data_IF_508886298162
#
_entry.id   IF_508886298162
#
_cell.length_a   1.000
_cell.length_b   1.000
_cell.length_c   1.000
_cell.angle_alpha   90.00
_cell.angle_beta   90.00
_cell.angle_gamma   90.00
#
_symmetry.space_group_name_H-M   'P 1'
#
loop_
_entity.id
_entity.type
_entity.pdbx_description
1 polymer ?
#
# COMPACT_ATOMS: atom_id res chain seq x y z
N UNK A 1 12.02 10.61 -31.10
CA UNK A 1 12.65 9.82 -31.69
C UNK A 1 11.57 9.16 -32.48
N UNK A 2 11.39 8.80 -33.89
CA UNK A 2 10.83 8.43 -34.59
C UNK A 2 10.36 6.53 -34.06
N UNK A 3 9.06 6.01 -33.85
CA UNK A 3 8.50 4.63 -33.32
C UNK A 3 9.58 3.72 -34.35
N UNK A 4 10.10 2.48 -33.25
CA UNK A 4 10.49 1.31 -33.87
C UNK A 4 10.00 0.73 -35.00
N UNK A 5 10.52 0.39 -35.94
CA UNK A 5 10.29 -0.28 -37.23
C UNK A 5 9.36 -1.47 -36.84
N UNK A 6 10.06 -2.36 -35.78
CA UNK A 6 9.05 -3.46 -35.10
C UNK A 6 7.95 -3.22 -34.11
N UNK A 7 6.76 -3.24 -34.97
CA UNK A 7 5.45 -2.60 -33.86
C UNK A 7 5.16 -3.07 -32.94
N UNK A 8 5.68 -4.79 -32.71
CA UNK A 8 5.79 -5.47 -31.32
C UNK A 8 6.52 -4.69 -30.41
N UNK A 9 8.05 -4.15 -30.52
CA UNK A 9 8.83 -3.84 -29.92
C UNK A 9 8.19 -2.41 -28.99
N UNK A 10 7.60 -1.43 -30.45
CA UNK A 10 7.07 -0.24 -29.98
C UNK A 10 5.91 -0.49 -28.98
N UNK A 11 5.07 -1.62 -28.89
CA UNK A 11 3.76 -2.07 -28.10
C UNK A 11 4.07 -2.35 -26.54
N UNK A 12 5.28 -3.32 -27.00
CA UNK A 12 6.09 -3.42 -25.57
C UNK A 12 6.85 -2.24 -24.95
N UNK A 13 7.52 -1.39 -25.65
CA UNK A 13 7.85 -0.09 -24.96
C UNK A 13 6.48 0.47 -24.02
N UNK A 14 5.43 0.63 -25.02
CA UNK A 14 4.30 1.76 -24.46
C UNK A 14 3.77 0.99 -23.23
N UNK A 15 3.68 -0.25 -22.99
CA UNK A 15 3.37 -0.94 -21.70
C UNK A 15 3.93 -0.85 -20.65
N UNK A 16 5.42 -0.95 -20.81
CA UNK A 16 6.51 -0.87 -20.20
C UNK A 16 6.53 0.75 -19.83
N UNK A 17 6.82 1.74 -20.05
CA UNK A 17 5.86 2.85 -19.90
C UNK A 17 5.38 3.38 -19.38
N UNK A 18 4.35 2.83 -19.25
CA UNK A 18 2.60 2.95 -18.70
C UNK A 18 3.23 2.43 -17.03
N UNK A 19 4.51 1.93 -16.63
CA UNK A 19 4.73 1.22 -15.45
C UNK A 19 4.38 -0.54 -15.49
N UNK A 20 3.94 -1.17 -16.61
CA UNK A 20 3.74 -2.48 -16.75
C UNK A 20 5.15 -3.36 -16.30
N UNK A 21 4.86 -4.36 -15.61
CA UNK A 21 6.11 -5.12 -15.71
C UNK A 21 6.52 -5.77 -16.68
N UNK A 22 7.90 -5.98 -16.58
CA UNK A 22 8.50 -6.75 -17.95
C UNK A 22 7.81 -7.96 -18.85
N UNK A 23 7.44 -8.87 -17.69
CA UNK A 23 6.70 -10.08 -18.11
C UNK A 23 5.28 -10.05 -18.70
N UNK A 24 4.73 -9.29 -17.65
CA UNK A 24 3.31 -8.97 -18.32
C UNK A 24 3.23 -7.66 -19.41
N UNK A 25 4.13 -7.45 -19.84
CA UNK A 25 4.09 -6.27 -21.30
C UNK A 25 4.20 -7.21 -22.66
N UNK A 26 5.71 -8.33 -22.33
CA UNK A 26 5.53 -8.75 -22.93
C UNK A 26 4.76 -10.00 -23.24
N UNK A 27 3.88 -10.84 -22.60
CA UNK A 27 2.75 -11.81 -22.63
C UNK A 27 1.84 -11.10 -23.24
N UNK A 28 1.31 -10.02 -22.93
CA UNK A 28 0.04 -9.20 -23.65
C UNK A 28 0.77 -8.85 -25.03
N UNK A 29 1.87 -8.78 -25.65
CA UNK A 29 2.23 -8.16 -27.19
C UNK A 29 2.44 -9.35 -27.83
N UNK A 30 2.84 -10.43 -27.05
CA UNK A 30 3.41 -11.47 -27.78
C UNK A 30 2.09 -13.06 -27.79
N UNK A 31 1.82 -12.80 -27.12
CA UNK A 31 0.56 -14.18 -26.85
C UNK A 31 0.97 -15.10 -26.05
N UNK A 32 2.40 -15.17 -25.20
CA UNK A 32 3.24 -16.64 -24.43
C UNK A 32 2.56 -16.87 -23.03
N UNK A 33 2.75 -17.37 -22.76
CA UNK A 33 3.02 -18.22 -21.05
C UNK A 33 3.86 -17.13 -20.47
N UNK A 34 3.68 -17.10 -19.13
CA UNK A 34 4.01 -16.49 -17.99
C UNK A 34 6.06 -16.69 -17.85
N UNK A 35 6.18 -18.16 -18.57
CA UNK A 35 7.81 -18.41 -18.17
C UNK A 35 8.33 -17.91 -19.20
N UNK A 36 7.84 -17.85 -20.56
CA UNK A 36 8.43 -17.23 -21.33
C UNK A 36 8.73 -15.90 -22.00
N UNK A 37 7.49 -15.43 -21.74
CA UNK A 37 7.48 -14.07 -21.30
C UNK A 37 8.38 -12.92 -19.89
N UNK A 38 8.77 -14.05 -19.35
CA UNK A 38 9.47 -13.19 -17.99
C UNK A 38 10.93 -13.51 -18.84
N UNK A 39 11.52 -14.51 -19.25
CA UNK A 39 12.78 -14.67 -19.99
C UNK A 39 12.81 -13.34 -20.69
N UNK A 40 12.23 -13.74 -22.16
CA UNK A 40 11.99 -12.56 -23.14
C UNK A 40 11.84 -11.40 -23.01
N UNK A 41 11.15 -10.83 -21.81
CA UNK A 41 10.55 -9.60 -21.60
C UNK A 41 11.81 -9.02 -20.77
N UNK A 42 12.76 -9.66 -19.68
CA UNK A 42 13.83 -9.32 -19.71
C UNK A 42 14.86 -8.76 -20.34
N UNK A 43 15.13 -10.28 -21.76
CA UNK A 43 16.11 -9.66 -22.67
C UNK A 43 16.01 -8.72 -23.52
N UNK A 44 14.24 -8.78 -24.07
CA UNK A 44 14.51 -7.01 -24.27
C UNK A 44 14.33 -6.10 -24.40
N UNK A 45 14.46 -5.94 -22.76
CA UNK A 45 14.71 -4.84 -22.18
C UNK A 45 16.20 -4.65 -21.96
N UNK A 46 17.11 -5.41 -22.39
CA UNK A 46 17.98 -4.82 -22.60
C UNK A 46 18.81 -4.54 -23.51
N UNK A 47 18.20 -4.46 -25.06
CA UNK A 47 18.27 -4.01 -25.90
C UNK A 47 18.27 -2.46 -26.18
N UNK A 48 19.24 -2.24 -26.48
CA UNK A 48 19.68 -0.39 -26.87
C UNK A 48 18.52 0.66 -26.53
N UNK A 49 18.25 0.09 -28.21
CA UNK A 49 17.33 0.49 -28.94
C UNK A 49 15.56 0.40 -28.39
N UNK A 50 15.15 -0.25 -27.56
CA UNK A 50 14.54 -0.64 -26.46
C UNK A 50 14.33 0.33 -25.20
N UNK A 51 15.67 0.44 -24.56
CA UNK A 51 16.06 0.97 -23.62
C UNK A 51 16.02 2.49 -23.66
N UNK A 52 16.39 2.84 -24.56
CA UNK A 52 16.22 4.55 -25.44
C UNK A 52 14.95 5.32 -25.37
N UNK A 53 13.67 4.21 -26.11
CA UNK A 53 12.41 4.27 -26.67
C UNK A 53 11.55 4.45 -25.27
N UNK A 54 12.21 3.38 -24.12
CA UNK A 54 11.25 3.68 -23.34
C UNK A 54 11.54 4.49 -22.28
N UNK A 55 13.14 5.26 -22.04
CA UNK A 55 13.43 6.40 -21.74
C UNK A 55 12.93 7.28 -22.11
N UNK A 56 12.78 7.62 -23.47
CA UNK A 56 11.86 8.68 -24.29
C UNK A 56 10.43 8.65 -24.03
N UNK A 57 9.94 7.56 -24.25
CA UNK A 57 8.36 7.70 -23.55
C UNK A 57 7.87 8.20 -22.39
N UNK A 58 9.08 7.31 -21.38
CA UNK A 58 8.74 8.17 -20.09
C UNK A 58 9.12 9.62 -20.05
N UNK A 59 10.23 10.54 -20.60
CA UNK A 59 10.69 11.71 -20.75
C UNK A 59 9.13 12.41 -20.92
N UNK A 60 8.68 12.33 -21.88
CA UNK A 60 7.26 12.53 -22.68
C UNK A 60 6.21 12.28 -21.75
N UNK A 61 6.11 11.42 -20.84
CA UNK A 61 5.17 11.40 -20.27
C UNK A 61 5.49 12.32 -19.02
N UNK A 62 6.12 12.14 -18.09
CA UNK A 62 6.83 13.41 -17.29
C UNK A 62 6.92 14.65 -17.99
N UNK A 63 7.51 15.21 -19.02
CA UNK A 63 7.26 16.33 -19.31
C UNK A 63 5.52 16.55 -19.21
N UNK A 64 4.57 16.00 -19.42
CA UNK A 64 2.96 16.13 -19.58
C UNK A 64 2.71 15.92 -18.12
N UNK A 65 3.38 15.33 -16.92
CA UNK A 65 3.10 14.98 -15.88
C UNK A 65 3.63 16.57 -15.06
N UNK A 66 4.93 17.15 -15.30
CA UNK A 66 5.73 18.39 -14.76
C UNK A 66 4.85 19.54 -14.90
N UNK A 67 3.50 19.57 -14.46
CA UNK A 67 2.95 20.88 -13.64
C UNK A 67 3.55 21.25 -11.82
N UNK A 68 4.61 22.00 -12.56
CA UNK A 68 5.56 22.11 -11.56
C UNK A 68 4.66 23.23 -10.37
N UNK A 69 4.86 24.14 -9.47
CA UNK A 69 4.57 24.84 -8.69
C UNK A 69 4.36 26.15 -9.43
N UNK A 70 5.37 26.28 -10.29
CA UNK A 70 5.72 27.38 -10.94
C UNK A 70 4.49 27.38 -11.88
N UNK A 71 4.28 26.37 -12.71
CA UNK A 71 3.12 26.52 -13.10
C UNK A 71 1.73 26.50 -13.27
N UNK A 72 1.61 26.21 -11.95
CA UNK A 72 0.50 26.34 -11.87
C UNK A 72 -0.15 27.57 -10.79
N UNK A 73 1.29 28.43 -10.20
CA UNK A 73 0.75 29.82 -10.23
C UNK A 73 0.88 30.62 -11.16
N UNK A 74 1.31 30.24 -12.22
CA UNK A 74 0.91 30.99 -13.54
C UNK A 74 -0.68 30.68 -14.14
N UNK A 75 -0.60 29.50 -14.02
CA UNK A 75 -2.43 29.05 -14.41
C UNK A 75 -3.09 29.85 -13.30
N UNK A 76 -2.79 29.90 -12.04
CA UNK A 76 -3.64 30.61 -11.43
C UNK A 76 -3.61 32.30 -11.63
N UNK A 77 -2.95 33.04 -11.83
CA UNK A 77 -2.48 33.79 -12.79
C UNK A 77 -3.17 34.47 -13.83
N UNK A 78 -3.60 33.46 -14.98
CA UNK A 78 -4.80 33.83 -15.87
C UNK A 78 -5.83 33.58 -15.32
N UNK A 79 -6.33 32.49 -14.61
CA UNK A 79 -7.12 32.44 -13.92
C UNK A 79 -8.16 33.91 -12.90
N UNK A 80 -7.38 34.64 -12.92
CA UNK A 80 -7.18 35.62 -12.01
C UNK A 80 -7.55 36.96 -13.04
N UNK A 81 -6.64 36.50 -14.01
CA UNK A 81 -7.33 37.80 -15.02
C UNK A 81 -8.63 37.88 -15.58
N UNK A 82 -8.88 36.04 -15.84
CA UNK A 82 -10.19 35.65 -16.55
C UNK A 82 -11.47 36.16 -15.95
N UNK A 83 -10.58 36.13 -14.49
CA UNK A 83 -12.11 36.41 -13.47
C UNK A 83 -11.94 37.92 -13.67
N UNK A 84 -10.95 38.70 -13.52
CA UNK A 84 -11.47 40.09 -13.58
C UNK A 84 -12.03 40.63 -14.59
N UNK A 85 -12.05 39.80 -15.71
CA UNK A 85 -13.31 40.15 -17.04
C UNK A 85 -14.36 39.83 -16.93
N UNK A 86 -14.48 38.91 -15.85
CA UNK A 86 -16.09 38.57 -15.66
C UNK A 86 -16.66 38.71 -14.50
N UNK A 87 -15.80 39.71 -13.94
CA UNK A 87 -16.03 40.46 -12.52
C UNK A 87 -16.58 39.89 -11.80
N UNK A 88 -16.24 38.63 -11.44
CA UNK A 88 -16.24 37.64 -10.57
C UNK A 88 -15.43 37.63 -9.44
N UNK A 89 -15.41 38.28 -8.45
CA UNK A 89 -14.59 38.59 -7.05
C UNK A 89 -14.23 37.38 -6.36
N UNK A 90 -15.28 36.36 -6.36
CA UNK A 90 -15.38 35.43 -5.61
C UNK A 90 -13.95 34.27 -5.83
N UNK A 91 -14.03 34.26 -7.36
CA UNK A 91 -12.96 33.30 -8.03
C UNK A 91 -11.90 34.07 -8.12
N UNK A 92 -11.49 35.50 -8.18
CA UNK A 92 -10.24 35.87 -7.56
C UNK A 92 -9.57 35.64 -6.70
N UNK A 93 -10.54 36.08 -5.46
CA UNK A 93 -9.89 35.44 -4.02
C UNK A 93 -9.75 34.16 -3.70
N UNK A 94 -10.17 33.06 -4.30
CA UNK A 94 -10.47 31.54 -4.43
C UNK A 94 -8.70 31.37 -5.19
N UNK A 95 -8.69 31.81 -6.12
CA UNK A 95 -7.20 31.69 -7.01
C UNK A 95 -6.21 32.14 -6.02
N UNK A 96 -6.14 33.13 -5.52
CA UNK A 96 -5.03 33.76 -4.82
C UNK A 96 -5.11 32.91 -3.43
N UNK A 97 -5.99 32.46 -2.92
CA UNK A 97 -5.92 31.69 -1.77
C UNK A 97 -5.15 30.38 -2.14
N UNK A 98 -5.72 29.63 -3.23
CA UNK A 98 -4.75 28.32 -3.66
C UNK A 98 -3.24 28.81 -4.37
N UNK A 99 -2.97 29.78 -4.62
CA UNK A 99 -1.63 30.12 -4.44
C UNK A 99 -0.60 30.57 -3.24
N UNK A 100 -1.34 30.88 -2.28
CA UNK A 100 -0.95 30.88 -0.75
C UNK A 100 -0.71 29.89 -0.21
N UNK A 101 -1.73 28.96 -0.20
CA UNK A 101 -1.05 27.36 0.03
C UNK A 101 -0.29 26.71 -1.17
N UNK A 102 0.08 26.93 -2.18
CA UNK A 102 0.99 26.56 -3.03
C UNK A 102 2.47 26.78 -2.52
N UNK A 103 1.92 28.31 -2.41
CA UNK A 103 3.49 28.76 -1.73
C UNK A 103 4.05 28.56 -0.63
N UNK A 104 2.91 28.05 0.61
CA UNK A 104 3.31 27.47 1.86
C UNK A 104 3.03 29.02 2.47
N UNK A 105 2.43 30.16 2.32
CA UNK A 105 2.25 31.30 3.18
C UNK A 105 0.71 30.62 3.67
N UNK A 106 0.41 29.85 3.81
CA UNK A 106 -1.25 29.80 4.47
C UNK A 106 -0.95 28.46 5.13
N UNK A 107 -1.12 28.37 6.76
CA UNK A 107 -1.23 27.10 7.44
C UNK A 107 -2.59 25.96 7.07
N UNK A 108 -1.97 24.97 6.91
CA UNK A 108 -3.27 23.86 6.44
C UNK A 108 -4.18 24.05 8.04
N UNK A 109 -5.40 24.07 7.41
CA UNK A 109 -6.57 24.53 8.61
C UNK A 109 -6.27 22.93 9.83
N UNK A 110 -6.41 21.87 9.36
CA UNK A 110 -5.76 21.04 9.90
C UNK A 110 -4.18 20.01 9.88
N UNK A 111 -3.48 19.27 10.80
CA UNK A 111 -2.34 19.07 10.70
C UNK A 111 -3.12 17.61 11.68
N UNK A 112 -3.30 17.02 10.99
CA UNK A 112 -3.54 15.29 11.29
C UNK A 112 -2.06 14.72 11.85
N UNK A 113 -1.61 15.26 12.83
CA UNK A 113 -0.60 14.69 13.55
C UNK A 113 -0.83 13.00 13.91
N UNK A 114 -0.53 12.53 13.06
CA UNK A 114 -0.90 10.89 13.69
C UNK A 114 0.23 10.32 14.64
N UNK A 115 -0.35 10.77 16.19
CA UNK A 115 0.34 9.91 17.25
C UNK A 115 0.52 8.78 17.12
N UNK A 116 1.41 7.76 15.80
CA UNK A 116 2.00 6.38 16.34
C UNK A 116 2.00 6.34 17.84
N UNK A 117 1.51 5.94 18.77
CA UNK A 117 2.02 5.81 19.78
C UNK A 117 3.05 4.54 19.64
N UNK A 118 3.94 4.59 20.78
CA UNK A 118 5.17 3.81 20.69
C UNK A 118 4.13 2.07 20.76
N UNK A 119 4.77 1.59 19.61
CA UNK A 119 4.16 -0.19 19.63
C UNK A 119 4.39 -0.64 20.97
N UNK A 120 4.40 -0.30 21.91
CA UNK A 120 4.36 -0.88 23.28
C UNK A 120 3.30 -0.53 23.90
N UNK A 121 2.27 -1.94 24.30
CA UNK A 121 1.12 -1.67 24.97
C UNK A 121 1.74 -0.41 26.53
N UNK A 122 1.54 0.19 26.42
CA UNK A 122 1.26 0.98 27.55
C UNK A 122 0.68 0.92 28.78
N UNK A 123 -0.15 -1.13 28.46
CA UNK A 123 -0.93 -1.43 29.48
C UNK A 123 0.61 -2.36 30.12
N UNK A 124 1.50 -1.81 30.45
CA UNK A 124 2.44 -3.05 31.03
C UNK A 124 2.23 -3.21 32.88
N UNK A 125 1.32 -4.32 32.43
CA UNK A 125 1.58 -5.35 33.53
C UNK A 125 1.54 -5.05 34.75
N UNK A 126 0.44 -4.43 35.73
CA UNK A 126 0.54 -4.51 36.96
C UNK A 126 0.73 -5.34 37.67
N UNK A 127 1.88 -6.19 37.56
CA UNK A 127 2.59 -7.20 38.29
C UNK A 127 2.26 -6.88 39.70
N UNK A 128 1.64 -8.10 40.55
CA UNK A 128 1.65 -7.82 41.82
C UNK A 128 2.83 -7.74 43.03
N UNK A 129 3.10 -7.33 43.94
CA UNK A 129 4.30 -6.85 44.48
C UNK A 129 5.38 -8.13 44.76
N UNK A 130 4.39 -9.07 44.72
CA UNK A 130 5.35 -10.51 45.04
C UNK A 130 5.65 -11.48 43.74
N UNK A 131 5.19 -11.22 42.62
CA UNK A 131 5.50 -11.31 41.31
C UNK A 131 6.83 -10.25 40.98
N UNK A 132 6.53 -9.46 41.10
CA UNK A 132 7.43 -8.24 40.82
C UNK A 132 8.46 -8.90 41.53
N UNK A 133 9.05 -8.42 42.92
CA UNK A 133 9.72 -8.74 43.66
C UNK A 133 10.35 -10.53 43.45
N UNK A 134 9.88 -11.56 43.08
CA UNK A 134 10.02 -13.08 43.01
C UNK A 134 10.81 -12.80 41.15
N UNK A 135 10.42 -11.68 40.39
CA UNK A 135 10.83 -11.69 39.41
C UNK A 135 12.58 -10.67 39.16
N UNK A 136 12.43 -9.98 40.00
CA UNK A 136 13.25 -8.93 40.02
C UNK A 136 14.15 -8.93 41.38
N UNK A 137 14.19 -9.15 42.35
CA UNK A 137 14.62 -9.33 43.74
C UNK A 137 16.24 -10.01 43.49
N UNK A 138 17.01 -9.87 43.95
CA UNK A 138 18.60 -10.52 43.71
C UNK A 138 18.78 -11.06 45.11
N UNK A 139 17.62 -12.09 46.15
CA UNK A 139 18.27 -12.16 47.25
C UNK A 139 18.16 -14.09 47.29
N UNK A 140 18.67 -14.55 47.97
CA UNK A 140 18.75 -15.80 47.50
C UNK A 140 17.40 -16.48 47.99
N UNK A 141 16.36 -16.18 48.02
CA UNK A 141 15.15 -16.74 47.86
C UNK A 141 15.06 -18.45 46.87
N UNK A 142 14.13 -19.12 47.22
CA UNK A 142 13.17 -20.37 46.18
C UNK A 142 12.39 -19.19 44.57
N UNK A 143 13.13 -19.26 43.99
CA UNK A 143 12.60 -19.38 41.99
C UNK A 143 11.79 -20.13 41.98
N UNK A 144 10.52 -20.26 42.13
CA UNK A 144 9.24 -20.77 41.26
C UNK A 144 9.30 -20.78 39.95
N UNK A 145 9.81 -21.74 38.86
CA UNK A 145 10.38 -22.01 37.81
C UNK A 145 9.22 -21.24 36.66
N UNK A 146 9.22 -20.45 36.29
CA UNK A 146 8.81 -20.06 35.01
C UNK A 146 7.61 -21.03 34.38
N UNK A 147 7.83 -22.03 34.35
CA UNK A 147 7.52 -22.97 32.99
C UNK A 147 6.68 -24.10 33.67
N UNK A 148 5.49 -23.95 34.76
CA UNK A 148 4.52 -25.00 35.05
C UNK A 148 3.34 -25.00 34.06
N UNK A 149 3.20 -23.86 32.88
CA UNK A 149 2.55 -23.78 32.04
C UNK A 149 3.28 -24.58 30.28
N UNK A 150 4.62 -24.79 30.68
CA UNK A 150 5.12 -24.94 29.01
C UNK A 150 5.07 -26.38 29.08
N UNK A 151 4.83 -27.37 29.75
CA UNK A 151 5.58 -28.60 29.43
C UNK A 151 4.39 -29.87 29.45
N UNK A 152 3.19 -29.28 28.35
CA UNK A 152 2.26 -30.02 27.48
C UNK A 152 1.93 -29.84 25.93
N UNK A 153 3.44 -29.77 25.07
CA UNK A 153 3.12 -30.38 23.85
C UNK A 153 4.03 -31.21 23.59
N UNK A 154 3.71 -32.74 24.09
CA UNK A 154 4.55 -33.60 23.70
C UNK A 154 3.88 -33.42 22.06
N UNK A 155 5.58 -33.76 21.64
CA UNK A 155 5.71 -33.92 20.18
C UNK A 155 5.19 -35.57 19.83
N UNK A 156 3.81 -35.74 19.11
CA UNK A 156 3.55 -36.81 18.83
C UNK A 156 4.12 -37.06 17.72
N UNK A 157 4.94 -38.26 18.03
CA UNK A 157 5.93 -38.59 16.54
C UNK A 157 4.30 -39.63 15.95
N UNK A 158 3.80 -39.23 14.85
CA UNK A 158 2.92 -39.33 14.23
C UNK A 158 4.15 -41.08 13.69
N UNK A 159 3.50 -42.36 14.31
CA UNK A 159 4.21 -42.99 13.66
C UNK A 159 3.62 -43.15 12.62
N UNK A 160 4.40 -43.36 10.95
CA UNK A 160 3.94 -43.94 9.91
C UNK A 160 4.06 -45.28 10.26
N UNK A 161 2.80 -45.78 10.37
CA UNK A 161 2.51 -46.93 9.84
C UNK A 161 1.82 -46.92 8.50
N UNK A 162 2.77 -47.72 7.25
CA UNK A 162 2.03 -47.55 6.09
C UNK A 162 0.91 -47.97 6.11
N UNK A 163 -0.28 -47.58 5.10
CA UNK A 163 -1.02 -48.28 4.74
C UNK A 163 -0.23 -49.26 3.32
N UNK A 164 -0.96 -50.46 3.06
CA UNK A 164 -0.85 -50.64 1.89
C UNK A 164 -1.63 -50.15 0.58
N UNK A 165 -0.90 -49.80 -0.23
CA UNK A 165 -1.46 -50.12 -1.78
C UNK A 165 -2.37 -50.22 -1.94
N UNK A 166 -3.64 -49.51 -2.38
CA UNK A 166 -4.80 -49.63 -3.78
C UNK A 166 -5.67 -49.31 -3.60
N UNK A 167 -6.15 -48.80 -5.10
CA UNK A 167 -6.44 -47.77 -5.40
C UNK A 167 -7.84 -47.36 -5.34
N UNK A 168 -8.16 -46.01 -4.96
CA UNK A 168 -9.22 -45.39 -5.84
C UNK A 168 -9.07 -43.70 -5.32
N UNK A 169 -9.27 -42.73 -6.21
CA UNK A 169 -9.00 -40.96 -6.11
C UNK A 169 -10.46 -40.94 -5.04
N UNK A 170 -10.24 -40.37 -3.93
CA UNK A 170 -11.50 -39.36 -3.41
C UNK A 170 -10.73 -38.31 -3.36
N UNK A 171 -10.85 -37.11 -3.48
CA UNK A 171 -10.51 -35.84 -3.33
C UNK A 171 -10.99 -35.34 -1.94
N UNK A 172 -9.44 -35.21 -0.84
CA UNK A 172 -10.30 -34.56 0.52
C UNK A 172 -10.20 -33.14 0.23
N UNK A 173 -11.53 -32.11 0.12
CA UNK A 173 -11.36 -30.84 -0.01
C UNK A 173 -11.31 -30.66 1.34
N UNK A 174 -10.25 -29.33 1.28
CA UNK A 174 -9.74 -28.71 2.65
C UNK A 174 -11.51 -27.83 2.80
N UNK A 175 -11.31 -27.40 3.90
CA UNK A 175 -12.51 -26.61 4.47
C UNK A 175 -12.48 -25.54 4.34
N UNK A 176 -13.24 -24.75 3.63
CA UNK A 176 -13.26 -23.31 3.38
C UNK A 176 -13.18 -22.28 4.64
N UNK A 177 -12.21 -21.44 5.23
CA UNK A 177 -12.48 -20.68 6.12
C UNK A 177 -13.31 -19.26 5.77
N UNK A 178 -14.55 -19.33 6.94
CA UNK A 178 -16.13 -18.47 6.59
C UNK A 178 -15.33 -17.21 7.50
N UNK A 179 -15.48 -16.01 6.94
CA UNK A 179 -15.17 -14.87 7.49
C UNK A 179 -15.93 -14.00 7.95
N UNK A 180 -17.43 -14.83 8.22
CA UNK A 180 -18.30 -13.72 8.62
C UNK A 180 -19.33 -14.05 9.97
N UNK A 181 -18.46 -13.93 11.40
CA UNK A 181 -19.28 -13.31 12.48
C UNK A 181 -20.13 -11.86 11.97
N UNK A 182 -21.69 -12.27 12.51
CA UNK A 182 -22.44 -11.08 12.99
C UNK A 182 -22.24 -9.84 13.33
N UNK A 183 -21.63 -8.43 12.56
CA UNK A 183 -21.65 -7.90 13.66
C UNK A 183 -22.26 -7.28 15.10
N UNK A 184 -21.88 -7.44 16.14
CA UNK A 184 -22.85 -6.91 17.41
C UNK A 184 -23.09 -5.26 16.98
N UNK A 185 -24.21 -4.75 16.86
CA UNK A 185 -24.46 -3.59 16.80
C UNK A 185 -23.76 -2.69 17.57
N UNK A 186 -22.75 -1.82 16.97
CA UNK A 186 -21.60 -0.70 17.86
C UNK A 186 -23.10 0.71 17.89
N UNK A 187 -23.48 0.75 19.22
CA UNK A 187 -24.91 1.89 19.38
C UNK A 187 -23.64 3.48 19.06
N UNK A 188 -23.74 3.94 17.69
CA UNK A 188 -23.19 4.83 17.34
C UNK A 188 -24.05 6.52 17.64
N UNK A 189 -23.43 6.94 18.71
CA UNK A 189 -24.74 8.12 19.48
C UNK A 189 -24.86 9.42 18.33
N UNK A 190 -25.43 9.70 17.74
CA UNK A 190 -25.69 10.33 16.37
C UNK A 190 -26.05 12.02 17.30
N UNK A 191 -24.85 13.00 16.53
CA UNK A 191 -24.25 14.38 17.32
C UNK A 191 -25.29 15.00 17.00
N UNK A 192 -26.29 15.59 17.22
CA UNK A 192 -27.16 16.53 17.73
C UNK A 192 -28.55 16.40 17.39
N UNK A 193 -29.55 16.39 17.94
CA UNK A 193 -30.87 16.35 17.82
C UNK A 193 -31.33 17.16 19.15
N UNK A 194 -31.39 18.96 19.03
CA UNK A 194 -32.06 19.27 20.35
C UNK A 194 -33.31 19.41 19.89
N UNK A 195 -34.01 18.31 20.58
CA UNK A 195 -35.72 18.25 21.16
C UNK A 195 -35.82 19.76 21.79
N UNK A 196 -36.51 20.40 21.85
CA UNK A 196 -37.34 21.31 22.41
C UNK A 196 -38.78 21.00 22.54
N UNK A 197 -39.18 20.52 23.33
CA UNK A 197 -40.86 20.77 23.95
C UNK A 197 -40.69 20.85 25.45
#
# INVERSE_FOLDING_TARGET
MPPLSNQRHEGFCRAVSRGEAASTAYGAVYHVASHVAEVNGSRLLRNAKVIDRVAELKGQAAKRTEKTVASLVADLDEVIEFARQCRNPAAMVAAVTAQARLLGLMAPSQLEILHRPAPLPTSILELTEEEWTAQFSTGPGPRPALTEGAKARKAEKRKMNGRPRDGNRDVVVAPAIAWDAPAKEIDVPHRGVIDLD
#
